data_IF_710114788825
#
_entry.id   IF_710114788825
#
_cell.length_a   1.000
_cell.length_b   1.000
_cell.length_c   1.000
_cell.angle_alpha   90.00
_cell.angle_beta   90.00
_cell.angle_gamma   90.00
#
_symmetry.space_group_name_H-M   'P 1'
#
loop_
_entity.id
_entity.type
_entity.pdbx_description
1 polymer ?
#
# COMPACT_ATOMS: atom_id res chain seq x y z
N UNK A 1 42.13 4.44 55.20
CA UNK A 1 42.87 3.33 54.41
C UNK A 1 42.34 2.72 53.60
N UNK A 2 42.62 2.70 52.28
CA UNK A 2 42.93 3.70 51.36
C UNK A 2 42.30 3.05 49.89
N UNK A 3 41.61 3.86 49.35
CA UNK A 3 41.58 4.03 47.84
C UNK A 3 42.23 4.82 46.65
N UNK A 4 43.42 4.16 45.98
CA UNK A 4 44.07 4.61 45.85
C UNK A 4 43.34 5.26 44.08
N UNK A 5 43.94 6.10 43.51
CA UNK A 5 42.63 6.55 42.34
C UNK A 5 43.41 7.05 40.99
N UNK A 6 43.17 6.06 39.77
CA UNK A 6 43.93 6.13 39.19
C UNK A 6 43.31 5.77 37.46
N UNK A 7 41.43 5.75 37.88
CA UNK A 7 40.95 5.86 36.27
C UNK A 7 39.78 6.74 36.05
N UNK A 8 40.23 8.18 37.02
CA UNK A 8 39.17 9.25 36.27
C UNK A 8 39.98 10.70 35.92
N UNK A 9 40.67 10.91 34.95
CA UNK A 9 41.52 12.20 34.73
C UNK A 9 40.47 12.74 33.76
N UNK A 10 39.86 13.80 34.46
CA UNK A 10 39.87 15.30 33.53
C UNK A 10 38.61 15.96 33.18
N UNK A 11 38.04 17.03 33.43
CA UNK A 11 36.73 17.92 33.48
C UNK A 11 37.08 18.67 32.10
N UNK A 12 36.43 18.18 31.17
CA UNK A 12 35.95 19.55 29.90
C UNK A 12 36.74 19.94 29.19
N UNK A 13 36.33 19.49 27.71
CA UNK A 13 36.34 20.08 26.70
C UNK A 13 35.36 19.35 25.57
N UNK A 14 34.25 19.50 25.06
CA UNK A 14 33.40 18.43 24.08
C UNK A 14 34.13 18.75 22.88
N UNK A 15 34.94 18.00 21.88
CA UNK A 15 35.09 17.97 20.88
C UNK A 15 34.21 17.98 20.04
N UNK A 16 34.55 18.63 18.52
CA UNK A 16 33.27 18.14 17.54
C UNK A 16 34.05 17.43 16.53
N UNK A 17 33.35 15.71 15.94
CA UNK A 17 33.70 15.42 15.14
C UNK A 17 34.50 16.08 13.61
N UNK A 18 35.27 15.25 12.62
CA UNK A 18 35.86 14.88 11.46
C UNK A 18 34.31 14.75 10.48
N UNK A 19 33.68 16.14 10.17
CA UNK A 19 32.65 16.04 8.62
C UNK A 19 32.71 16.82 8.32
N UNK A 20 33.12 16.98 6.88
CA UNK A 20 32.95 18.03 6.03
C UNK A 20 31.91 18.77 6.30
N UNK A 21 32.83 20.21 7.10
CA UNK A 21 32.16 21.09 6.92
C UNK A 21 32.25 22.05 6.23
N UNK A 22 30.82 22.60 5.82
CA UNK A 22 30.85 23.71 5.07
C UNK A 22 31.19 24.36 5.89
N UNK A 23 32.03 25.78 6.39
CA UNK A 23 32.44 26.78 6.41
C UNK A 23 31.42 27.63 6.65
N UNK A 24 30.72 27.82 8.20
CA UNK A 24 30.12 29.04 8.17
C UNK A 24 30.41 30.13 8.15
N UNK A 25 29.37 30.56 6.85
CA UNK A 25 29.41 31.78 6.16
C UNK A 25 28.82 33.13 6.99
N UNK A 26 29.61 34.24 7.40
CA UNK A 26 28.91 35.47 8.56
C UNK A 26 28.68 36.26 7.11
N UNK A 27 27.65 37.00 7.71
CA UNK A 27 27.57 38.21 6.68
C UNK A 27 27.57 39.06 7.82
N UNK A 28 28.38 40.61 6.83
CA UNK A 28 28.70 41.90 7.08
C UNK A 28 28.54 43.13 6.68
N UNK A 29 29.29 44.71 7.51
CA UNK A 29 29.02 45.22 6.19
C UNK A 29 30.68 46.33 6.51
N UNK A 30 31.00 46.32 5.04
CA UNK A 30 32.39 47.26 5.30
C UNK A 30 32.49 48.18 5.95
N UNK A 31 32.65 48.36 6.85
CA UNK A 31 33.76 49.72 8.36
C UNK A 31 33.72 50.31 7.60
N UNK A 32 35.17 49.89 7.48
CA UNK A 32 36.32 50.75 6.85
C UNK A 32 37.31 50.10 5.66
N UNK A 33 37.81 50.81 4.81
CA UNK A 33 38.64 50.28 3.59
C UNK A 33 39.60 51.16 3.40
N UNK A 34 40.65 50.63 3.42
CA UNK A 34 42.00 51.36 3.40
C UNK A 34 42.55 50.46 1.79
N UNK A 35 44.00 50.69 1.15
CA UNK A 35 44.44 49.97 -0.05
C UNK A 35 44.34 48.77 -0.08
N UNK A 36 44.99 48.68 1.60
CA UNK A 36 45.66 47.04 1.73
C UNK A 36 44.79 45.63 2.62
N UNK A 37 43.66 46.27 3.23
CA UNK A 37 42.85 45.91 4.63
C UNK A 37 42.14 46.87 4.20
N UNK A 38 41.00 45.67 5.61
CA UNK A 38 39.60 46.59 5.61
C UNK A 38 38.91 45.99 7.04
N UNK A 39 38.26 46.18 7.57
CA UNK A 39 37.34 45.98 8.66
C UNK A 39 35.69 45.60 7.80
N UNK A 40 35.27 44.89 8.52
CA UNK A 40 34.03 44.33 8.66
C UNK A 40 33.03 44.19 9.58
N UNK A 41 32.20 44.96 10.02
CA UNK A 41 31.25 44.98 11.20
C UNK A 41 30.53 43.80 10.96
N UNK A 42 30.33 43.25 11.81
CA UNK A 42 29.47 41.72 11.98
C UNK A 42 27.67 42.08 11.99
N UNK A 43 27.07 41.18 11.60
CA UNK A 43 25.24 41.33 11.69
C UNK A 43 25.19 40.45 12.38
N UNK A 44 25.21 39.67 12.95
CA UNK A 44 25.09 39.03 13.98
C UNK A 44 25.54 38.35 14.49
N UNK A 45 26.60 39.50 14.85
CA UNK A 45 27.04 40.03 16.48
C UNK A 45 28.32 40.88 16.57
N UNK A 46 28.04 41.57 17.90
CA UNK A 46 28.82 42.58 18.08
C UNK A 46 30.22 42.65 18.01
N UNK A 47 30.82 42.12 17.00
CA UNK A 47 32.54 41.57 16.57
C UNK A 47 32.58 42.75 15.51
N UNK A 48 33.93 42.90 15.50
CA UNK A 48 34.64 43.83 14.13
C UNK A 48 35.35 43.15 13.91
N UNK A 49 35.72 42.86 12.67
CA UNK A 49 36.63 41.56 12.23
C UNK A 49 37.58 42.41 11.04
N UNK A 50 38.88 41.99 11.16
CA UNK A 50 39.88 42.45 10.01
C UNK A 50 39.78 41.42 8.96
N UNK A 51 40.22 42.02 7.47
CA UNK A 51 40.41 41.20 6.53
C UNK A 51 41.46 41.93 5.66
N UNK A 52 42.22 41.29 4.99
CA UNK A 52 43.54 41.47 4.17
C UNK A 52 42.29 41.49 2.52
N UNK A 53 43.18 42.73 2.11
CA UNK A 53 42.13 42.59 0.35
C UNK A 53 42.47 41.43 -0.56
N UNK A 54 43.56 40.85 -0.23
CA UNK A 54 43.69 39.51 -0.97
C UNK A 54 42.75 38.52 -0.58
N UNK A 55 42.04 38.57 0.57
CA UNK A 55 40.56 37.82 1.09
C UNK A 55 39.55 37.97 0.01
N UNK A 56 39.41 39.41 -0.58
CA UNK A 56 38.47 39.28 -1.38
C UNK A 56 38.32 38.89 -2.35
N UNK A 57 37.09 38.11 -2.76
CA UNK A 57 36.77 37.33 -4.30
C UNK A 57 36.12 38.25 -5.02
N UNK A 58 36.42 39.07 -5.97
CA UNK A 58 36.47 40.42 -6.57
C UNK A 58 37.15 41.24 -7.27
N UNK A 59 36.30 42.40 -7.81
CA UNK A 59 37.50 43.02 -8.57
C UNK A 59 37.36 44.85 -7.69
N UNK A 60 38.54 44.96 -6.60
CA UNK A 60 38.73 45.58 -5.51
C UNK A 60 38.00 46.90 -5.79
N UNK A 61 38.40 47.28 -6.84
CA UNK A 61 37.80 48.71 -7.09
C UNK A 61 36.09 48.89 -7.05
N UNK A 62 35.63 47.93 -6.98
CA UNK A 62 33.76 48.00 -6.89
C UNK A 62 33.49 47.27 -5.34
N UNK A 63 34.94 47.22 -4.39
CA UNK A 63 33.80 47.09 -3.12
C UNK A 63 34.39 48.98 -2.37
N UNK A 64 33.53 49.28 -1.75
CA UNK A 64 33.59 50.02 -1.01
C UNK A 64 32.78 49.97 0.65
N UNK A 65 33.08 51.24 1.13
CA UNK A 65 32.54 51.52 2.76
C UNK A 65 31.02 51.39 2.79
N UNK A 66 30.50 50.44 3.61
CA UNK A 66 29.27 50.17 2.94
C UNK A 66 28.37 49.32 2.27
N UNK A 67 29.25 48.63 1.86
CA UNK A 67 29.06 47.42 1.16
C UNK A 67 28.55 46.05 1.92
N UNK A 68 27.58 45.13 1.51
CA UNK A 68 27.34 44.13 2.07
C UNK A 68 28.40 42.83 1.58
N UNK A 69 28.78 42.51 2.63
CA UNK A 69 30.09 40.92 2.34
C UNK A 69 29.41 39.87 3.16
N UNK A 70 29.71 38.57 2.39
CA UNK A 70 29.65 37.58 2.96
C UNK A 70 30.97 36.91 2.90
N UNK A 71 31.49 36.23 4.48
CA UNK A 71 32.68 35.76 4.64
C UNK A 71 32.81 34.74 5.50
N UNK A 72 33.98 34.10 5.59
CA UNK A 72 34.14 32.76 6.70
C UNK A 72 35.35 33.55 7.33
N UNK A 73 35.20 33.15 9.03
CA UNK A 73 36.28 33.41 9.71
C UNK A 73 36.96 32.51 9.98
N UNK A 74 38.19 32.78 10.44
CA UNK A 74 39.20 32.11 10.62
C UNK A 74 40.25 32.58 11.51
N UNK A 75 41.08 31.96 12.21
CA UNK A 75 42.15 32.45 13.13
C UNK A 75 43.43 32.81 12.29
N UNK A 76 43.75 34.11 12.24
CA UNK A 76 45.09 34.88 11.70
C UNK A 76 46.08 33.88 12.67
N UNK A 77 47.20 33.09 11.83
CA UNK A 77 48.39 32.14 12.08
C UNK A 77 49.67 32.28 13.14
N UNK A 78 49.90 34.06 13.21
CA UNK A 78 50.45 34.86 13.98
C UNK A 78 50.29 34.98 15.31
N UNK A 79 48.86 35.40 15.55
CA UNK A 79 47.85 36.43 16.37
C UNK A 79 47.16 35.63 17.05
N UNK A 80 46.16 34.60 16.79
CA UNK A 80 45.42 34.09 17.19
C UNK A 80 43.78 34.58 16.60
N UNK A 81 43.88 35.95 16.11
CA UNK A 81 42.72 36.91 16.12
C UNK A 81 41.70 36.49 15.28
N UNK A 82 40.49 36.09 15.14
CA UNK A 82 39.33 36.23 14.38
C UNK A 82 39.95 37.24 13.48
N UNK A 83 39.82 36.61 12.25
CA UNK A 83 39.86 37.37 10.68
C UNK A 83 39.20 36.90 9.73
N UNK A 84 37.93 37.68 8.86
CA UNK A 84 37.51 37.66 8.04
C UNK A 84 38.39 36.59 6.54
N UNK A 85 37.49 35.78 6.02
CA UNK A 85 37.94 35.46 5.02
C UNK A 85 37.67 34.94 3.90
N UNK A 86 37.84 34.69 2.79
CA UNK A 86 37.15 34.24 1.03
C UNK A 86 35.73 35.27 1.20
N UNK A 87 35.94 36.94 1.14
CA UNK A 87 34.88 37.54 1.36
C UNK A 87 34.61 37.96 0.06
N UNK A 88 33.35 37.61 -0.46
CA UNK A 88 32.14 38.13 -1.30
C UNK A 88 31.26 39.29 -1.25
N UNK A 89 31.34 40.08 -2.34
CA UNK A 89 30.20 41.48 -1.90
C UNK A 89 28.78 40.82 -2.50
N UNK A 90 28.37 40.93 -1.62
CA UNK A 90 26.51 40.39 -1.91
C UNK A 90 26.30 41.57 -2.47
N UNK A 91 26.15 41.04 -4.11
CA UNK A 91 25.25 41.92 -4.96
C UNK A 91 23.88 42.15 -4.52
N UNK A 92 23.27 43.39 -4.48
CA UNK A 92 21.84 43.25 -4.13
C UNK A 92 21.44 42.77 -5.10
N UNK A 93 20.67 41.52 -5.08
CA UNK A 93 19.75 40.58 -5.77
C UNK A 93 18.90 41.71 -6.20
N UNK A 94 18.79 42.76 -7.07
CA UNK A 94 17.74 43.19 -7.59
C UNK A 94 17.28 42.03 -8.64
N UNK A 95 16.54 41.24 -8.50
CA UNK A 95 15.67 40.12 -8.97
C UNK A 95 15.47 40.75 -10.11
N UNK A 96 15.91 40.87 -11.56
CA UNK A 96 15.13 41.28 -13.04
C UNK A 96 13.43 41.41 -12.10
N UNK A 97 13.37 42.71 -12.45
CA UNK A 97 11.82 43.11 -12.94
C UNK A 97 10.68 41.87 -12.82
N UNK A 98 10.21 40.97 -12.28
CA UNK A 98 9.13 39.92 -12.47
C UNK A 98 7.88 40.32 -12.88
N UNK A 99 7.70 41.41 -13.88
CA UNK A 99 6.36 41.46 -14.87
C UNK A 99 5.10 40.86 -14.13
N UNK A 100 4.14 40.64 -12.83
CA UNK A 100 3.59 39.91 -12.82
C UNK A 100 2.02 40.61 -13.12
N UNK A 101 1.40 40.63 -14.30
CA UNK A 101 0.45 41.04 -14.87
C UNK A 101 0.72 42.30 -15.79
N UNK A 102 1.35 42.67 -15.76
CA UNK A 102 2.17 44.00 -16.49
C UNK A 102 2.20 45.44 -15.80
N UNK A 103 2.15 44.99 -14.01
CA UNK A 103 2.04 46.07 -12.99
C UNK A 103 3.48 45.67 -12.51
N UNK A 104 4.52 46.94 -12.52
CA UNK A 104 5.66 47.44 -11.34
C UNK A 104 4.79 46.58 -10.31
N UNK A 105 6.10 45.55 -9.76
CA UNK A 105 5.77 45.00 -8.29
C UNK A 105 6.97 45.32 -7.94
N UNK A 106 7.59 46.35 -6.64
CA UNK A 106 8.42 46.34 -5.54
C UNK A 106 8.75 45.78 -4.44
N UNK A 107 9.71 45.21 -3.71
CA UNK A 107 9.86 44.39 -3.12
C UNK A 107 10.15 45.37 -1.56
N UNK A 108 9.41 45.40 -0.35
CA UNK A 108 9.94 45.69 0.91
C UNK A 108 10.33 44.42 1.81
N UNK A 109 11.04 45.45 2.53
CA UNK A 109 12.00 44.82 4.02
C UNK A 109 10.85 44.87 4.80
N UNK A 110 10.49 43.72 5.61
CA UNK A 110 9.96 44.49 7.19
C UNK A 110 10.87 43.19 8.05
N UNK A 111 10.83 43.63 9.73
CA UNK A 111 11.23 42.47 10.47
C UNK A 111 9.99 42.69 11.30
N UNK A 112 10.03 41.12 12.16
CA UNK A 112 8.55 40.81 13.22
C UNK A 112 8.22 41.55 13.75
N UNK A 113 8.74 42.96 14.06
CA UNK A 113 8.39 44.07 14.94
C UNK A 113 7.81 44.89 14.12
N UNK A 114 7.62 44.64 12.42
CA UNK A 114 7.34 45.73 12.05
C UNK A 114 5.70 45.05 11.51
N UNK A 115 4.99 43.77 12.08
CA UNK A 115 3.88 43.39 12.28
C UNK A 115 2.91 43.75 13.27
N UNK A 116 2.14 44.32 13.20
CA UNK A 116 1.03 44.60 14.34
C UNK A 116 0.09 42.87 14.42
N UNK A 117 -0.22 42.68 15.79
CA UNK A 117 -0.65 42.22 16.25
C UNK A 117 -0.04 40.64 16.51
N UNK A 118 1.17 40.99 16.79
CA UNK A 118 1.63 39.46 16.50
C UNK A 118 1.27 38.40 15.98
N UNK A 119 0.94 38.45 14.97
CA UNK A 119 0.18 37.50 14.00
C UNK A 119 1.77 36.89 13.02
N UNK A 120 1.36 35.34 12.49
CA UNK A 120 2.47 35.26 11.64
C UNK A 120 1.44 35.21 10.19
N UNK A 121 2.48 35.92 9.19
CA UNK A 121 2.08 36.14 8.06
C UNK A 121 2.79 35.22 7.17
N UNK A 122 1.61 34.79 5.88
CA UNK A 122 2.71 33.03 5.43
C UNK A 122 2.11 34.26 3.29
N UNK A 123 2.89 33.52 2.71
CA UNK A 123 2.98 33.88 1.35
C UNK A 123 1.69 33.85 0.78
N UNK A 124 1.15 34.93 0.39
CA UNK A 124 -0.26 35.05 -0.55
C UNK A 124 -1.37 35.89 0.70
N UNK A 125 -0.82 35.90 1.69
CA UNK A 125 -1.87 36.84 2.87
C UNK A 125 -1.85 38.40 1.99
N UNK A 126 -3.31 38.63 2.30
CA UNK A 126 -3.29 40.40 1.72
C UNK A 126 -3.05 41.35 2.91
N UNK A 127 -2.18 42.09 3.11
CA UNK A 127 -1.76 42.70 4.25
C UNK A 127 -2.14 44.52 3.75
N UNK A 128 -2.02 45.30 4.57
CA UNK A 128 -1.93 46.81 4.20
C UNK A 128 -0.73 46.71 5.19
N UNK A 129 0.00 48.03 4.55
CA UNK A 129 1.53 48.36 5.02
C UNK A 129 1.67 49.78 5.07
N UNK A 130 2.73 50.55 5.49
CA UNK A 130 2.66 51.78 5.18
C UNK A 130 4.65 52.00 4.90
N UNK A 131 4.71 52.63 3.69
CA UNK A 131 6.27 52.50 3.30
C UNK A 131 7.03 54.02 4.08
N UNK A 132 7.94 53.27 4.81
CA UNK A 132 8.74 53.77 5.56
C UNK A 132 10.44 54.19 4.69
N UNK A 133 10.96 55.21 4.93
CA UNK A 133 12.09 55.60 4.04
C UNK A 133 13.20 56.09 5.05
N UNK A 134 13.86 55.11 5.26
CA UNK A 134 15.56 56.07 6.12
C UNK A 134 15.75 57.04 5.37
N UNK A 135 15.66 57.99 6.10
CA UNK A 135 16.53 59.73 5.71
C UNK A 135 17.96 59.93 5.27
N UNK A 136 18.58 58.29 6.12
CA UNK A 136 20.13 58.78 6.51
C UNK A 136 20.67 57.63 4.83
N UNK A 137 20.16 56.24 5.18
CA UNK A 137 20.63 55.48 3.79
C UNK A 137 19.65 55.25 2.45
N UNK A 138 18.57 55.75 2.29
CA UNK A 138 17.56 56.00 1.68
C UNK A 138 17.02 54.45 1.44
N UNK A 139 16.90 53.51 2.38
CA UNK A 139 16.36 52.23 2.44
C UNK A 139 15.00 52.71 2.43
N UNK A 140 13.98 52.01 1.91
CA UNK A 140 12.90 51.96 1.87
C UNK A 140 12.23 49.80 2.37
N UNK A 141 11.37 50.66 3.60
CA UNK A 141 10.79 48.96 4.17
C UNK A 141 9.63 49.27 4.32
N UNK A 142 8.67 48.38 4.51
CA UNK A 142 7.50 47.99 5.02
C UNK A 142 7.19 48.29 6.65
N UNK A 143 6.21 49.05 7.20
CA UNK A 143 6.03 49.31 8.42
C UNK A 143 5.00 49.36 8.49
N UNK A 144 4.25 48.77 10.29
CA UNK A 144 2.52 48.53 10.30
C UNK A 144 1.79 47.83 9.33
N UNK A 145 2.39 46.63 9.68
CA UNK A 145 2.26 45.58 8.60
C UNK A 145 0.97 45.21 9.27
N UNK A 146 -0.05 45.16 8.96
CA UNK A 146 -1.77 44.67 9.56
C UNK A 146 -2.78 43.59 8.19
N UNK A 147 -2.64 42.24 9.02
CA UNK A 147 -3.74 41.41 7.84
C UNK A 147 -4.69 42.23 8.05
N UNK A 148 -5.13 42.00 6.13
CA UNK A 148 -6.20 42.27 5.91
C UNK A 148 -6.88 41.02 5.66
N UNK A 149 -6.51 39.81 5.10
CA UNK A 149 -7.02 38.73 5.24
C UNK A 149 -6.16 37.50 4.95
N UNK A 150 -5.95 36.81 5.73
CA UNK A 150 -5.14 35.25 5.51
C UNK A 150 -5.38 34.87 4.55
N UNK A 151 -4.44 34.37 3.79
CA UNK A 151 -4.80 33.48 2.43
C UNK A 151 -5.35 32.06 2.81
N UNK A 152 -6.42 31.92 1.97
CA UNK A 152 -7.28 30.57 2.37
C UNK A 152 -6.57 28.96 2.05
N UNK A 153 -6.22 28.40 3.18
CA UNK A 153 -5.68 27.17 3.69
C UNK A 153 -6.15 26.14 2.23
N UNK A 154 -5.31 25.69 1.53
CA UNK A 154 -6.19 24.66 0.58
C UNK A 154 -5.63 23.21 0.79
N UNK A 155 -7.61 22.26 0.86
CA UNK A 155 -7.22 20.88 1.33
C UNK A 155 -7.29 20.46 0.09
N UNK A 156 -6.39 19.24 0.63
CA UNK A 156 -6.34 18.65 -0.96
C UNK A 156 -7.47 17.09 -0.78
N UNK A 157 -7.60 16.41 -1.65
CA UNK A 157 -8.51 15.31 -1.84
C UNK A 157 -8.58 14.40 -2.88
N UNK A 158 -9.86 13.68 -2.78
CA UNK A 158 -10.07 12.38 -4.15
C UNK A 158 -11.64 12.64 -4.13
N UNK A 159 -11.86 12.83 -5.40
CA UNK A 159 -13.57 12.94 -5.86
C UNK A 159 -13.37 11.71 -5.80
N UNK A 160 -14.47 11.14 -4.27
CA UNK A 160 -15.42 9.95 -4.24
C UNK A 160 -16.58 9.12 -4.73
N UNK A 161 -17.74 10.32 -5.26
CA UNK A 161 -18.98 10.58 -5.66
C UNK A 161 -18.81 11.59 -7.00
N UNK A 162 -19.90 11.56 -7.84
CA UNK A 162 -20.39 12.41 -9.05
C UNK A 162 -21.81 11.89 -8.92
N UNK A 163 -22.75 13.45 -8.91
CA UNK A 163 -23.90 13.60 -9.10
C UNK A 163 -24.51 13.99 -9.97
N UNK A 164 -25.97 14.51 -10.35
CA UNK A 164 -26.26 15.18 -11.45
C UNK A 164 -25.39 16.90 -11.37
N UNK A 165 -25.75 17.05 -10.45
CA UNK A 165 -25.15 18.99 -10.01
C UNK A 165 -24.22 18.92 -8.82
N UNK A 166 -23.60 17.98 -8.36
CA UNK A 166 -22.70 17.80 -7.15
C UNK A 166 -22.06 17.12 -7.00
N UNK A 167 -20.93 16.80 -6.07
CA UNK A 167 -20.10 15.49 -5.83
C UNK A 167 -19.78 15.56 -4.42
N UNK A 168 -18.98 14.88 -4.29
CA UNK A 168 -18.38 14.34 -2.67
C UNK A 168 -16.87 14.52 -2.92
N UNK A 169 -16.24 14.78 -2.53
CA UNK A 169 -14.46 14.83 -1.96
C UNK A 169 -14.09 13.82 -0.75
N UNK A 170 -13.57 13.13 -0.90
CA UNK A 170 -13.06 12.63 0.08
C UNK A 170 -11.96 13.13 1.18
N UNK A 171 -11.62 13.93 1.74
CA UNK A 171 -10.92 14.70 2.69
C UNK A 171 -9.60 14.24 2.71
N UNK A 172 -8.34 14.54 2.37
CA UNK A 172 -6.53 14.46 2.90
C UNK A 172 -6.39 14.75 4.16
N UNK A 173 -7.10 15.65 4.94
CA UNK A 173 -6.75 16.23 6.30
C UNK A 173 -8.05 15.41 7.08
N UNK A 174 -9.20 14.70 7.21
CA UNK A 174 -9.86 14.13 7.81
C UNK A 174 -10.52 13.33 7.29
N UNK A 175 -10.70 11.58 7.70
CA UNK A 175 -11.80 10.76 7.23
C UNK A 175 -13.33 11.51 6.93
N UNK A 176 -13.40 12.21 6.42
CA UNK A 176 -14.78 12.51 6.05
C UNK A 176 -14.62 13.19 4.44
N UNK A 177 -16.05 12.78 4.12
CA UNK A 177 -16.61 13.60 2.52
C UNK A 177 -16.97 14.63 2.91
N UNK A 178 -16.20 15.50 1.86
CA UNK A 178 -16.72 17.38 2.01
C UNK A 178 -17.93 17.37 0.46
N UNK A 179 -18.92 17.67 1.08
CA UNK A 179 -19.60 18.44 -0.40
C UNK A 179 -19.19 19.53 -1.15
N UNK A 180 -19.31 19.35 -2.67
CA UNK A 180 -18.76 20.71 -3.26
C UNK A 180 -19.94 20.45 -4.51
N UNK A 181 -20.65 21.52 -4.85
CA UNK A 181 -21.62 21.83 -5.92
C UNK A 181 -20.36 21.82 -7.19
N UNK A 182 -21.26 21.77 -8.62
CA UNK A 182 -20.12 22.06 -10.05
C UNK A 182 -19.91 22.84 -10.38
N UNK A 183 -20.70 24.38 -10.12
CA UNK A 183 -20.43 25.56 -10.01
C UNK A 183 -18.90 25.78 -9.49
N UNK A 184 -18.85 24.64 -8.18
CA UNK A 184 -17.19 25.62 -7.48
C UNK A 184 -15.81 25.12 -8.39
N UNK A 185 -15.97 23.86 -8.90
CA UNK A 185 -15.13 23.34 -9.70
C UNK A 185 -14.55 24.61 -11.22
N UNK A 186 -13.41 24.57 -10.93
CA UNK A 186 -12.76 25.20 -11.99
C UNK A 186 -11.92 24.53 -13.08
N UNK A 187 -12.57 24.11 -13.97
CA UNK A 187 -12.65 23.72 -14.59
C UNK A 187 -13.41 22.95 -15.69
N UNK A 188 -13.15 21.62 -16.77
CA UNK A 188 -14.03 21.22 -17.71
C UNK A 188 -14.61 20.41 -16.74
N UNK A 189 -15.91 20.29 -16.14
CA UNK A 189 -16.65 19.04 -15.72
C UNK A 189 -16.58 17.96 -16.42
N UNK A 190 -16.45 18.17 -17.87
CA UNK A 190 -16.11 16.56 -18.33
C UNK A 190 -15.08 15.94 -18.07
N UNK A 191 -14.12 16.18 -17.47
CA UNK A 191 -12.97 15.90 -17.48
C UNK A 191 -12.52 15.40 -16.11
N UNK A 192 -13.76 15.55 -14.96
CA UNK A 192 -13.50 15.44 -14.05
C UNK A 192 -14.50 13.78 -13.59
N UNK A 193 -13.70 13.16 -12.79
CA UNK A 193 -14.28 11.74 -12.64
C UNK A 193 -13.89 11.35 -11.13
N UNK A 194 -14.57 10.25 -10.69
CA UNK A 194 -14.28 9.53 -9.46
C UNK A 194 -12.75 8.96 -9.47
N UNK A 195 -12.07 8.85 -8.14
CA UNK A 195 -10.89 8.91 -8.25
C UNK A 195 -10.01 9.80 -8.51
N UNK A 196 -10.06 11.14 -9.44
CA UNK A 196 -9.55 12.69 -9.52
C UNK A 196 -8.67 12.90 -8.27
N UNK A 197 -7.70 13.20 -8.00
CA UNK A 197 -7.33 14.03 -7.29
C UNK A 197 -7.35 15.62 -7.86
N UNK A 198 -7.90 16.46 -6.75
CA UNK A 198 -7.99 17.66 -6.11
C UNK A 198 -7.44 18.50 -5.29
N UNK A 199 -7.45 19.68 -5.16
CA UNK A 199 -7.50 20.75 -4.16
C UNK A 199 -8.56 21.53 -4.09
N UNK A 200 -8.89 22.25 -3.28
CA UNK A 200 -10.44 22.92 -2.57
C UNK A 200 -9.73 23.91 -1.46
N UNK A 201 -10.56 24.69 -1.34
CA UNK A 201 -11.03 25.28 -0.32
C UNK A 201 -12.35 25.06 0.97
N UNK A 202 -12.00 25.09 1.57
CA UNK A 202 -13.66 24.72 2.59
C UNK A 202 -13.97 26.05 3.17
N UNK A 203 -15.11 26.06 2.89
CA UNK A 203 -16.16 27.35 3.46
C UNK A 203 -17.18 26.56 4.45
N UNK A 204 -17.69 27.44 5.38
CA UNK A 204 -19.02 27.03 6.11
C UNK A 204 -20.08 27.82 5.29
N UNK A 205 -21.05 27.03 5.02
CA UNK A 205 -22.44 27.53 3.98
C UNK A 205 -23.52 27.04 5.73
N UNK A 206 -24.29 28.07 6.39
CA UNK A 206 -25.41 27.43 6.90
C UNK A 206 -24.96 26.47 8.64
N UNK A 207 -23.60 26.30 9.00
CA UNK A 207 -23.29 25.79 9.93
C UNK A 207 -22.70 24.22 9.22
N UNK A 208 -22.57 23.98 7.73
CA UNK A 208 -21.96 22.85 7.32
C UNK A 208 -20.71 23.53 6.34
N UNK A 209 -19.55 22.43 6.31
CA UNK A 209 -18.30 22.67 5.74
C UNK A 209 -18.77 22.30 4.02
N UNK A 210 -18.46 23.12 3.19
CA UNK A 210 -18.04 22.70 1.81
C UNK A 210 -17.24 23.01 1.45
N UNK A 211 -17.31 22.34 -0.14
CA UNK A 211 -15.73 22.70 -0.59
C UNK A 211 -16.25 23.39 -1.51
N UNK A 212 -14.97 24.65 -1.96
CA UNK A 212 -14.91 25.71 -2.69
C UNK A 212 -13.95 25.74 -3.88
N UNK A 213 -13.94 26.22 -5.09
CA UNK A 213 -12.51 26.49 -5.66
C UNK A 213 -11.80 25.52 -5.45
N UNK A 214 -12.80 24.35 -6.50
CA UNK A 214 -11.88 23.33 -6.41
C UNK A 214 -11.08 23.12 -7.78
N UNK A 215 -10.09 22.42 -7.52
CA UNK A 215 -9.26 22.30 -9.19
C UNK A 215 -8.61 20.51 -9.12
N UNK A 216 -8.28 20.36 -10.24
CA UNK A 216 -7.65 18.85 -10.36
C UNK A 216 -6.31 19.25 -10.24
N UNK A 217 -5.77 18.22 -9.63
CA UNK A 217 -4.06 18.00 -9.00
C UNK A 217 -3.63 16.96 -10.48
N UNK A 218 -2.38 16.81 -10.92
CA UNK A 218 -2.00 14.91 -11.20
C UNK A 218 -2.12 14.36 -10.27
N UNK A 219 -2.62 12.88 -11.26
CA UNK A 219 -2.80 11.99 -10.17
C UNK A 219 -1.65 11.59 -9.48
N UNK A 220 -1.71 11.09 -8.27
CA UNK A 220 -0.70 10.69 -7.51
C UNK A 220 -0.25 11.46 -6.49
N UNK A 221 -1.31 12.40 -6.40
CA UNK A 221 -0.41 13.68 -5.34
C UNK A 221 -1.31 13.45 -4.16
N UNK A 222 -2.39 12.82 -3.71
CA UNK A 222 -3.23 12.59 -2.51
C UNK A 222 -2.94 11.45 -2.28
N UNK A 223 -2.43 11.33 -1.25
CA UNK A 223 -2.49 10.09 -0.61
C UNK A 223 -3.39 9.68 0.81
N UNK A 224 -3.91 8.81 1.05
CA UNK A 224 -4.50 8.58 1.96
C UNK A 224 -4.12 7.74 2.85
N UNK A 225 -3.16 6.93 2.77
CA UNK A 225 -2.57 5.59 3.32
C UNK A 225 -1.14 5.49 3.03
N UNK A 226 -0.16 5.04 3.69
CA UNK A 226 1.11 4.37 3.98
C UNK A 226 1.04 3.09 3.95
N UNK A 227 1.25 2.51 2.86
CA UNK A 227 1.42 1.15 2.61
C UNK A 227 2.43 0.52 3.18
N UNK A 228 2.78 -0.55 4.06
CA UNK A 228 4.49 -0.96 4.43
C UNK A 228 4.73 -1.57 3.04
N UNK A 229 6.05 -1.83 3.04
CA UNK A 229 6.97 -2.30 2.08
C UNK A 229 6.88 -3.49 2.29
N UNK A 230 7.26 -3.88 3.83
CA UNK A 230 7.67 -5.24 4.46
C UNK A 230 6.40 -5.95 3.97
N UNK A 231 6.24 -7.63 3.90
CA UNK A 231 4.87 -8.28 4.26
C UNK A 231 5.04 -8.57 5.46
N UNK A 232 3.44 -9.29 5.80
CA UNK A 232 3.47 -9.73 7.62
C UNK A 232 2.75 -10.94 7.08
N UNK A 233 2.93 -11.54 8.16
CA UNK A 233 2.11 -12.89 8.07
C UNK A 233 1.17 -13.20 9.00
N UNK A 234 -0.12 -13.64 9.25
CA UNK A 234 -1.09 -13.54 10.14
C UNK A 234 -2.12 -14.86 10.01
N UNK A 235 -2.87 -15.13 11.06
CA UNK A 235 -4.14 -15.79 10.97
C UNK A 235 -5.48 -15.19 10.72
N UNK A 236 -6.55 -15.40 9.75
CA UNK A 236 -7.82 -14.88 10.00
C UNK A 236 -8.57 -15.37 11.23
N UNK A 237 -9.08 -14.51 11.82
CA UNK A 237 -9.91 -14.72 12.93
C UNK A 237 -11.54 -14.31 12.85
N UNK A 238 -11.37 -13.21 11.95
CA UNK A 238 -13.19 -13.77 11.54
C UNK A 238 -13.15 -12.87 9.68
N UNK A 239 -13.89 -13.50 9.35
CA UNK A 239 -14.75 -13.48 7.77
C UNK A 239 -15.36 -12.33 7.58
N UNK A 240 -15.06 -12.16 6.33
CA UNK A 240 -16.08 -11.28 5.40
C UNK A 240 -17.26 -11.65 5.53
N UNK A 241 -18.34 -11.27 5.83
CA UNK A 241 -19.83 -12.24 5.72
C UNK A 241 -20.13 -11.81 4.31
N UNK A 242 -20.52 -13.05 3.30
CA UNK A 242 -21.09 -12.95 2.09
C UNK A 242 -22.29 -12.46 1.65
N UNK A 243 -23.07 -12.38 2.74
CA UNK A 243 -24.38 -11.17 3.00
C UNK A 243 -24.45 -10.63 3.78
N UNK A 244 -24.36 -9.18 3.69
CA UNK A 244 -24.26 -8.13 4.42
C UNK A 244 -25.63 -8.18 5.47
N UNK A 245 -25.06 -8.12 6.57
CA UNK A 245 -26.75 -8.33 7.57
C UNK A 245 -27.09 -6.84 7.71
N UNK A 246 -28.13 -6.76 8.10
CA UNK A 246 -28.68 -5.12 7.72
C UNK A 246 -28.51 -4.12 9.03
N UNK A 247 -27.48 -5.52 9.85
CA UNK A 247 -26.82 -4.45 11.10
C UNK A 247 -25.68 -4.19 10.71
N UNK A 248 -25.08 -4.71 9.70
CA UNK A 248 -23.46 -4.54 9.64
C UNK A 248 -23.09 -3.07 9.02
N UNK A 249 -22.65 -1.84 10.06
CA UNK A 249 -22.21 -0.64 9.78
C UNK A 249 -20.56 -0.60 9.38
N UNK A 250 -19.52 -1.64 10.17
CA UNK A 250 -18.38 -1.56 10.02
C UNK A 250 -17.99 -1.89 8.81
N UNK A 251 -17.37 -0.63 8.14
CA UNK A 251 -16.58 -0.81 6.63
C UNK A 251 -15.36 -2.21 6.81
N UNK A 252 -15.04 -2.35 7.82
CA UNK A 252 -13.99 -3.23 7.70
C UNK A 252 -14.33 -4.45 8.43
N UNK A 253 -15.17 -5.13 8.28
CA UNK A 253 -15.40 -6.06 9.44
C UNK A 253 -14.75 -7.29 9.76
N UNK A 254 -13.67 -7.82 8.81
CA UNK A 254 -12.81 -8.70 8.62
C UNK A 254 -11.62 -8.52 9.87
N UNK A 255 -11.40 -9.55 10.57
CA UNK A 255 -9.97 -9.21 11.07
C UNK A 255 -9.01 -10.39 11.07
N UNK A 256 -7.67 -9.99 11.06
CA UNK A 256 -6.58 -11.08 10.95
C UNK A 256 -5.70 -10.81 12.46
N UNK A 257 -5.60 -11.78 13.04
CA UNK A 257 -4.14 -11.94 14.23
C UNK A 257 -2.93 -11.82 13.77
N UNK A 258 -1.92 -10.32 13.93
CA UNK A 258 -0.68 -10.37 13.48
C UNK A 258 0.47 -11.38 14.91
N UNK A 259 1.41 -11.84 14.78
CA UNK A 259 1.93 -12.04 16.09
C UNK A 259 3.29 -11.58 15.80
N UNK A 260 3.22 -9.84 16.50
CA UNK A 260 4.78 -9.51 16.68
C UNK A 260 4.91 -9.79 17.97
N UNK A 261 6.08 -9.28 18.18
CA UNK A 261 6.51 -8.91 19.99
C UNK A 261 4.78 -8.86 20.66
N UNK A 262 4.09 -8.19 20.56
CA UNK A 262 2.67 -7.80 21.20
C UNK A 262 1.80 -8.36 19.98
N UNK A 263 0.70 -9.38 19.91
CA UNK A 263 0.00 -9.91 19.00
C UNK A 263 -1.05 -8.46 19.10
N UNK A 264 -1.46 -8.82 17.68
CA UNK A 264 -1.85 -7.33 17.24
C UNK A 264 -3.39 -7.91 16.31
N UNK A 265 -4.33 -7.55 16.40
CA UNK A 265 -5.48 -7.77 15.51
C UNK A 265 -5.56 -6.19 14.68
N UNK A 266 -5.56 -6.86 12.80
CA UNK A 266 -5.62 -5.48 12.04
C UNK A 266 -6.97 -5.99 11.40
N UNK A 267 -8.07 -5.16 11.75
CA UNK A 267 -9.27 -4.84 10.51
C UNK A 267 -8.90 -4.54 8.97
N UNK A 268 -10.04 -5.36 7.94
CA UNK A 268 -9.86 -5.13 7.02
C UNK A 268 -11.35 -5.13 6.20
N UNK A 269 -11.34 -5.02 5.06
CA UNK A 269 -12.79 -4.83 4.17
C UNK A 269 -12.62 -5.67 2.73
N UNK A 270 -13.74 -5.80 2.10
CA UNK A 270 -14.06 -6.48 0.69
C UNK A 270 -12.52 -5.61 -0.19
N UNK A 271 -12.62 -4.87 -0.11
CA UNK A 271 -11.34 -4.03 -0.97
C UNK A 271 -9.98 -4.33 -0.77
N UNK A 272 -9.52 -5.11 0.64
CA UNK A 272 -8.14 -5.64 0.67
C UNK A 272 -7.88 -6.79 0.56
N UNK A 273 -8.14 -7.92 0.13
CA UNK A 273 -8.63 -9.14 -0.23
C UNK A 273 -7.53 -9.07 -2.22
N UNK A 274 -6.24 -9.67 -2.12
CA UNK A 274 -5.45 -9.55 -3.13
C UNK A 274 -6.03 -10.24 -4.57
N UNK A 275 -6.93 -11.64 -3.96
CA UNK A 275 -7.79 -12.11 -5.04
C UNK A 275 -9.06 -12.14 -4.34
N UNK A 276 -9.78 -13.52 -5.10
CA UNK A 276 -11.14 -13.59 -4.95
C UNK A 276 -11.50 -14.87 -4.02
N UNK A 277 -10.02 -15.27 -4.41
CA UNK A 277 -10.44 -16.61 -3.56
C UNK A 277 -11.28 -16.63 -2.19
N UNK A 278 -12.04 -17.40 -1.93
CA UNK A 278 -12.60 -17.53 -0.60
C UNK A 278 -11.57 -17.54 0.71
N UNK A 279 -11.53 -16.53 2.01
CA UNK A 279 -10.57 -16.71 2.83
C UNK A 279 -11.97 -17.17 4.17
N UNK A 280 -11.05 -18.16 4.74
CA UNK A 280 -12.40 -18.83 5.93
C UNK A 280 -11.32 -18.33 7.36
N UNK A 281 -11.89 -18.74 8.43
CA UNK A 281 -11.40 -18.79 9.66
C UNK A 281 -10.19 -19.82 9.95
N UNK A 282 -9.35 -19.34 10.48
CA UNK A 282 -8.07 -20.03 10.77
C UNK A 282 -7.17 -20.11 9.59
N UNK A 283 -7.41 -19.07 8.29
CA UNK A 283 -6.16 -19.04 7.45
C UNK A 283 -4.71 -18.50 7.80
N UNK A 284 -3.75 -19.02 7.26
CA UNK A 284 -2.80 -18.30 7.36
C UNK A 284 -2.64 -17.78 5.93
N UNK A 285 -2.67 -15.95 6.31
CA UNK A 285 -1.77 -15.07 5.11
C UNK A 285 -0.87 -14.33 5.46
N UNK A 286 -0.36 -13.83 3.88
CA UNK A 286 0.18 -13.07 4.18
C UNK A 286 -0.24 -11.50 3.49
N UNK A 287 -0.25 -10.56 3.36
CA UNK A 287 -0.61 -9.40 3.50
C UNK A 287 0.49 -7.88 4.18
N UNK A 288 -0.19 -6.96 3.76
CA UNK A 288 0.85 -5.34 3.67
C UNK A 288 -0.12 -4.63 4.86
N UNK A 289 0.56 -3.90 6.22
CA UNK A 289 -0.19 -2.94 6.83
C UNK A 289 -0.39 -1.80 5.89
N UNK A 290 -1.64 -1.32 6.24
CA UNK A 290 -1.91 0.61 5.54
C UNK A 290 -2.52 0.89 6.69
N UNK A 291 -1.61 2.12 6.76
CA UNK A 291 -2.03 3.15 8.08
C UNK A 291 -2.33 4.21 7.27
N UNK A 292 -3.55 4.86 7.27
CA UNK A 292 -4.28 5.97 6.90
C UNK A 292 -3.89 7.17 8.37
N UNK A 293 -3.31 7.58 7.36
CA UNK A 293 -2.34 9.31 7.74
C UNK A 293 -3.77 10.18 8.33
N UNK A 294 -4.40 10.14 8.39
CA UNK A 294 -5.55 11.28 9.34
C UNK A 294 -5.91 10.69 10.41
N UNK A 295 -6.24 9.42 11.02
CA UNK A 295 -6.81 8.53 12.21
C UNK A 295 -5.54 7.59 12.59
N UNK A 296 -4.36 7.52 11.89
CA UNK A 296 -3.51 6.69 12.44
C UNK A 296 -3.99 5.55 12.41
N UNK A 297 -5.06 4.94 11.60
CA UNK A 297 -5.99 3.50 11.65
C UNK A 297 -5.14 2.67 10.85
N UNK A 298 -4.68 1.43 11.70
CA UNK A 298 -4.23 0.67 10.87
C UNK A 298 -4.24 -0.84 10.34
N UNK A 299 -5.00 -0.95 9.04
CA UNK A 299 -5.35 -2.57 8.67
C UNK A 299 -4.67 -3.21 7.76
N UNK A 300 -5.42 -4.37 7.78
CA UNK A 300 -4.40 -5.44 6.72
C UNK A 300 -5.24 -5.20 5.40
N UNK A 301 -4.27 -4.69 3.96
CA UNK A 301 -4.47 -4.96 2.63
C UNK A 301 -3.52 -5.92 1.70
N UNK A 302 -4.04 -6.05 0.72
CA UNK A 302 -3.24 -6.89 -0.37
C UNK A 302 -3.53 -8.86 0.43
N UNK A 303 -4.24 -8.73 1.10
CA UNK A 303 -3.94 -9.85 1.69
C UNK A 303 -4.51 -11.42 0.31
N UNK A 304 -3.49 -12.67 1.24
CA UNK A 304 -3.03 -13.45 -0.22
C UNK A 304 -2.98 -14.46 1.03
N UNK A 305 -3.54 -15.50 0.18
CA UNK A 305 -3.80 -17.21 1.32
C UNK A 305 -2.79 -17.87 0.97
N UNK A 306 -1.67 -17.87 1.90
CA UNK A 306 -0.99 -18.59 1.74
C UNK A 306 -0.65 -20.20 1.51
N UNK A 307 0.27 -20.86 0.49
CA UNK A 307 -0.16 -22.66 0.14
C UNK A 307 -0.10 -23.42 1.61
N UNK A 308 0.77 -23.02 2.50
CA UNK A 308 0.88 -23.58 3.85
C UNK A 308 -0.22 -23.93 4.86
N UNK A 309 -1.52 -22.67 4.55
CA UNK A 309 -2.52 -22.81 5.16
C UNK A 309 -3.27 -23.87 5.49
N UNK A 310 -3.08 -24.79 4.58
CA UNK A 310 -3.81 -26.33 4.84
C UNK A 310 -3.31 -26.82 5.55
N UNK A 311 -1.80 -26.77 6.22
CA UNK A 311 -1.72 -27.08 7.14
C UNK A 311 -1.68 -26.89 8.72
N UNK A 312 -2.48 -26.06 8.79
CA UNK A 312 -3.06 -25.67 9.83
C UNK A 312 -4.60 -25.47 9.90
N UNK A 313 -5.18 -25.57 9.31
CA UNK A 313 -6.51 -25.73 9.13
C UNK A 313 -6.99 -26.92 9.17
N UNK A 314 -8.41 -27.50 10.17
CA UNK A 314 -9.23 -28.85 9.59
C UNK A 314 -10.05 -29.05 8.15
N UNK A 315 -9.32 -28.06 7.33
CA UNK A 315 -10.30 -28.13 6.27
C UNK A 315 -10.14 -29.42 5.12
N UNK A 316 -11.39 -29.98 5.26
CA UNK A 316 -11.30 -31.13 4.54
C UNK A 316 -11.03 -31.00 2.99
N UNK A 317 -9.82 -31.27 2.32
CA UNK A 317 -9.64 -31.35 0.84
C UNK A 317 -10.25 -32.45 0.32
N UNK A 318 -10.71 -32.30 -0.96
CA UNK A 318 -11.06 -33.42 -2.07
C UNK A 318 -9.88 -33.39 -3.07
N UNK A 319 -10.19 -34.44 -3.73
CA UNK A 319 -9.33 -34.47 -4.96
C UNK A 319 -9.95 -34.45 -6.32
N UNK A 320 -9.85 -33.99 -7.61
CA UNK A 320 -10.85 -34.88 -8.75
C UNK A 320 -10.36 -33.93 -9.81
N UNK A 321 -10.30 -34.22 -11.09
CA UNK A 321 -10.02 -33.79 -12.25
C UNK A 321 -10.99 -32.92 -12.90
N UNK A 322 -10.41 -31.47 -13.99
CA UNK A 322 -11.33 -30.84 -14.59
C UNK A 322 -11.77 -31.21 -15.61
N UNK A 323 -13.28 -31.51 -15.37
CA UNK A 323 -14.08 -32.51 -16.43
C UNK A 323 -14.42 -31.50 -17.71
N UNK A 324 -14.83 -30.57 -17.03
CA UNK A 324 -15.18 -29.28 -18.38
C UNK A 324 -14.81 -27.63 -17.53
N UNK A 325 -14.78 -27.26 -18.72
CA UNK A 325 -14.31 -25.25 -18.03
C UNK A 325 -15.54 -24.82 -19.10
N UNK A 326 -15.76 -23.38 -19.13
CA UNK A 326 -16.87 -22.84 -19.56
C UNK A 326 -16.32 -21.52 -19.49
N UNK A 327 -17.11 -19.97 -19.79
CA UNK A 327 -17.29 -18.75 -19.06
C UNK A 327 -16.95 -18.25 -17.73
N UNK A 328 -15.65 -18.33 -17.06
CA UNK A 328 -16.02 -18.30 -15.71
C UNK A 328 -16.22 -18.88 -14.86
N UNK A 329 -16.44 -20.55 -15.42
CA UNK A 329 -16.58 -21.45 -14.16
C UNK A 329 -16.21 -22.62 -14.67
N UNK A 330 -16.32 -24.15 -13.89
CA UNK A 330 -15.94 -25.13 -14.45
C UNK A 330 -16.78 -26.51 -13.59
N UNK A 331 -16.53 -27.48 -13.72
CA UNK A 331 -16.86 -28.58 -13.38
C UNK A 331 -15.80 -29.49 -12.90
N UNK A 332 -15.31 -29.98 -11.82
CA UNK A 332 -14.62 -31.06 -11.45
C UNK A 332 -15.16 -32.69 -11.25
N UNK A 333 -15.11 -33.78 -11.47
CA UNK A 333 -15.02 -34.93 -11.22
C UNK A 333 -14.03 -35.41 -9.79
N UNK A 334 -14.78 -35.57 -9.17
CA UNK A 334 -14.28 -36.19 -7.86
C UNK A 334 -14.09 -37.22 -7.98
N UNK A 335 -12.92 -37.49 -6.84
CA UNK A 335 -12.64 -39.44 -6.84
C UNK A 335 -13.93 -39.80 -6.00
N UNK A 336 -14.23 -39.12 -4.96
CA UNK A 336 -15.35 -40.03 -3.70
C UNK A 336 -16.71 -39.18 -3.83
N UNK A 337 -16.92 -38.75 -5.12
CA UNK A 337 -18.09 -38.46 -5.32
C UNK A 337 -18.87 -38.63 -7.17
N UNK A 338 -20.03 -39.20 -6.86
CA UNK A 338 -20.87 -38.97 -8.09
C UNK A 338 -21.17 -38.04 -8.98
N UNK A 339 -21.51 -36.89 -8.58
CA UNK A 339 -21.98 -35.60 -9.16
C UNK A 339 -20.60 -34.88 -9.19
N UNK A 340 -20.52 -33.89 -10.68
CA UNK A 340 -19.68 -33.15 -10.72
C UNK A 340 -19.87 -32.28 -9.79
N UNK A 341 -18.45 -31.68 -9.33
CA UNK A 341 -18.76 -30.58 -8.33
C UNK A 341 -18.44 -29.32 -9.31
N UNK A 342 -19.38 -27.82 -9.06
CA UNK A 342 -19.65 -26.88 -9.86
C UNK A 342 -18.30 -25.83 -9.19
N UNK A 343 -17.74 -24.85 -9.71
CA UNK A 343 -16.58 -23.80 -9.28
C UNK A 343 -16.67 -22.40 -10.05
N UNK A 344 -16.39 -21.89 -9.62
CA UNK A 344 -15.94 -20.31 -10.11
C UNK A 344 -14.66 -19.96 -10.49
N UNK A 345 -14.17 -18.71 -11.45
CA UNK A 345 -12.48 -19.22 -11.80
C UNK A 345 -11.81 -18.65 -10.87
N UNK A 346 -12.83 -17.46 -9.57
CA UNK A 346 -12.23 -16.77 -8.55
C UNK A 346 -11.64 -17.67 -7.73
N UNK A 347 -12.19 -18.92 -7.32
CA UNK A 347 -11.79 -19.71 -6.35
C UNK A 347 -10.25 -20.17 -6.95
N UNK A 348 -9.63 -19.80 -8.12
CA UNK A 348 -8.45 -20.86 -8.53
C UNK A 348 -7.55 -20.14 -7.50
N UNK A 349 -6.81 -21.01 -6.76
CA UNK A 349 -5.42 -20.18 -6.03
C UNK A 349 -4.57 -20.10 -7.26
N UNK A 350 -2.60 -19.44 -6.66
CA UNK A 350 -1.96 -19.22 -7.07
C UNK A 350 -2.08 -18.96 -8.18
N UNK A 351 -2.89 -18.33 -9.29
CA UNK A 351 -2.82 -17.64 -10.45
C UNK A 351 -2.74 -18.83 -11.67
N UNK A 352 -2.60 -20.04 -10.97
CA UNK A 352 -2.78 -21.06 -12.52
C UNK A 352 -3.46 -21.25 -13.35
N UNK A 353 -3.26 -21.05 -14.59
CA UNK A 353 -4.56 -21.25 -15.44
C UNK A 353 -4.71 -23.01 -15.35
N UNK A 354 -6.13 -23.07 -15.27
CA UNK A 354 -6.67 -24.46 -15.52
C UNK A 354 -6.93 -24.84 -16.64
N UNK A 355 -6.67 -26.42 -16.92
CA UNK A 355 -6.79 -26.75 -18.40
C UNK A 355 -8.13 -28.23 -18.32
N UNK A 356 -9.04 -28.52 -19.03
CA UNK A 356 -9.84 -29.82 -18.59
C UNK A 356 -8.48 -30.75 -18.44
N UNK A 357 -8.74 -31.68 -17.51
CA UNK A 357 -7.85 -33.07 -17.27
C UNK A 357 -6.67 -32.59 -16.37
N UNK A 358 -6.53 -31.19 -15.88
CA UNK A 358 -5.84 -30.68 -14.84
C UNK A 358 -6.52 -31.95 -13.54
N UNK A 359 -5.65 -32.09 -12.80
CA UNK A 359 -5.79 -32.32 -11.26
C UNK A 359 -5.81 -31.68 -10.05
N UNK A 360 -6.36 -31.73 -9.29
CA UNK A 360 -6.85 -30.36 -8.61
C UNK A 360 -6.96 -31.10 -7.19
N UNK A 361 -6.76 -30.22 -6.18
CA UNK A 361 -7.39 -30.41 -4.77
C UNK A 361 -8.26 -29.23 -4.72
N UNK A 362 -8.93 -29.29 -3.62
CA UNK A 362 -10.19 -27.95 -3.64
C UNK A 362 -10.82 -28.39 -2.34
N UNK A 363 -11.79 -27.68 -1.74
CA UNK A 363 -12.62 -27.74 -0.56
C UNK A 363 -14.58 -27.43 -0.99
N UNK A 364 -15.05 -28.81 -0.76
CA UNK A 364 -16.41 -28.43 -1.01
C UNK A 364 -17.02 -27.59 0.60
N UNK A 365 -17.99 -26.64 -0.17
CA UNK A 365 -18.74 -25.95 1.10
C UNK A 365 -20.52 -25.55 0.37
N UNK A 366 -21.14 -25.56 0.96
CA UNK A 366 -22.73 -25.30 0.98
C UNK A 366 -22.88 -24.12 0.56
N UNK A 367 -23.48 -24.23 -0.62
CA UNK A 367 -23.81 -22.65 -1.25
C UNK A 367 -24.80 -21.91 -0.87
N UNK A 368 -24.37 -20.30 -0.19
CA UNK A 368 -24.69 -19.68 0.84
C UNK A 368 -26.19 -19.45 0.30
N UNK A 369 -26.65 -19.36 -1.48
CA UNK A 369 -27.50 -18.67 -2.15
C UNK A 369 -28.39 -19.73 -1.94
N UNK A 370 -27.94 -21.12 -1.87
CA UNK A 370 -28.84 -22.71 -2.16
C UNK A 370 -28.56 -23.92 -1.52
N UNK A 371 -28.88 -23.37 0.00
CA UNK A 371 -28.14 -24.47 0.86
C UNK A 371 -27.93 -26.13 0.35
N UNK A 372 -28.74 -26.55 -0.63
CA UNK A 372 -28.63 -27.46 -1.21
C UNK A 372 -28.18 -28.19 -2.53
N UNK A 373 -27.25 -27.25 -3.02
CA UNK A 373 -26.32 -27.39 -3.99
C UNK A 373 -24.71 -26.81 -3.06
N UNK A 374 -23.48 -28.06 -3.18
CA UNK A 374 -22.32 -27.87 -3.12
C UNK A 374 -21.60 -27.34 -3.97
N UNK A 375 -20.72 -25.95 -3.71
CA UNK A 375 -19.69 -26.52 -4.78
C UNK A 375 -18.32 -26.23 -4.62
N UNK A 376 -16.89 -26.23 -5.18
CA UNK A 376 -15.72 -26.16 -5.15
C UNK A 376 -15.15 -24.95 -4.80
N UNK A 377 -14.83 -24.63 -3.60
CA UNK A 377 -13.74 -23.34 -3.28
C UNK A 377 -12.17 -23.73 -3.07
N UNK A 378 -11.21 -22.78 -3.38
CA UNK A 378 -9.89 -22.86 -2.86
C UNK A 378 -9.07 -24.01 -3.97
N UNK A 379 -9.54 -24.28 -4.72
CA UNK A 379 -8.82 -24.84 -6.06
C UNK A 379 -7.41 -24.67 -6.59
N UNK A 380 -6.48 -25.95 -5.67
CA UNK A 380 -5.24 -25.91 -6.58
C UNK A 380 -4.79 -26.70 -6.99
N UNK A 381 -4.05 -26.42 -8.28
CA UNK A 381 -3.93 -27.17 -9.25
C UNK A 381 -2.66 -28.46 -8.58
N UNK A 382 -2.27 -29.57 -9.07
CA UNK A 382 -2.09 -30.92 -8.64
C UNK A 382 -0.83 -31.39 -9.58
N UNK A 383 0.54 -31.78 -9.44
CA UNK A 383 1.21 -32.40 -10.20
C UNK A 383 0.55 -33.78 -10.50
N UNK A 384 0.59 -34.17 -12.11
CA UNK A 384 0.07 -35.04 -12.95
C UNK A 384 0.11 -36.17 -12.02
N UNK A 385 -0.41 -37.44 -12.16
CA UNK A 385 -0.44 -38.42 -11.69
C UNK A 385 -1.27 -38.91 -9.86
N UNK A 386 -1.14 -37.52 -9.29
CA UNK A 386 -1.32 -37.19 -7.74
C UNK A 386 -2.76 -38.08 -7.58
N UNK A 387 -4.01 -37.91 -8.35
CA UNK A 387 -5.47 -37.62 -8.49
C UNK A 387 -5.42 -39.61 -8.88
N UNK A 388 -5.72 -40.23 -8.43
CA UNK A 388 -6.20 -41.85 -8.46
C UNK A 388 -7.80 -41.64 -8.30
N UNK A 389 -8.46 -42.80 -9.06
CA UNK A 389 -10.05 -43.17 -9.15
C UNK A 389 -10.23 -44.28 -8.72
N UNK A 390 -8.72 -45.23 -8.68
CA UNK A 390 -8.48 -46.58 -8.01
C UNK A 390 -7.60 -46.47 -7.23
N UNK A 391 -7.85 -47.52 -6.02
CA UNK A 391 -7.02 -47.45 -5.29
C UNK A 391 -6.84 -49.05 -5.56
N UNK A 392 -6.03 -49.23 -6.62
CA UNK A 392 -5.60 -50.94 -6.53
C UNK A 392 -4.57 -50.95 -5.62
N UNK A 393 -5.02 -52.32 -4.62
CA UNK A 393 -3.52 -52.94 -3.55
C UNK A 393 -2.75 -53.94 -4.41
N UNK A 394 -1.20 -53.95 -4.15
CA UNK A 394 -0.79 -54.56 -4.41
C UNK A 394 -0.62 -56.25 -4.18
N UNK A 395 -1.88 -56.23 -3.68
CA UNK A 395 -1.99 -57.64 -2.79
C UNK A 395 -2.72 -58.42 -4.01
N UNK A 396 -2.32 -59.32 -4.31
CA UNK A 396 -3.06 -60.35 -4.92
C UNK A 396 -3.75 -61.02 -4.45
N UNK A 397 -5.03 -61.33 -4.50
CA UNK A 397 -5.98 -62.48 -3.67
C UNK A 397 -6.14 -62.99 -4.76
N UNK A 398 -6.81 -64.77 -4.31
CA UNK A 398 -6.70 -65.57 -5.19
C UNK A 398 -8.09 -66.31 -4.67
N UNK A 399 -8.61 -66.01 -5.68
CA UNK A 399 -9.92 -66.51 -5.31
C UNK A 399 -10.88 -67.23 -6.53
N UNK A 400 -12.11 -68.14 -6.11
CA UNK A 400 -12.69 -69.00 -7.21
C UNK A 400 -13.85 -68.20 -7.61
N UNK A 401 -14.23 -68.66 -8.89
CA UNK A 401 -15.23 -68.13 -9.50
C UNK A 401 -16.69 -68.72 -8.82
N UNK A 402 -17.85 -68.09 -8.00
CA UNK A 402 -18.87 -68.39 -7.87
C UNK A 402 -19.76 -68.10 -8.97
N UNK A 403 -20.23 -66.71 -9.50
CA UNK A 403 -20.86 -66.80 -10.54
C UNK A 403 -20.09 -65.98 -11.62
N UNK A 404 -20.67 -66.40 -12.66
CA UNK A 404 -19.93 -66.36 -14.04
C UNK A 404 -20.38 -64.72 -14.54
N UNK A 405 -19.23 -64.24 -14.76
CA UNK A 405 -19.94 -62.34 -15.63
C UNK A 405 -20.80 -63.07 -17.04
N UNK A 406 -21.88 -62.27 -17.31
CA UNK A 406 -22.39 -62.53 -18.76
C UNK A 406 -22.06 -60.90 -19.67
N UNK A 407 -21.40 -60.84 -20.67
CA UNK A 407 -21.18 -60.21 -21.28
C UNK A 407 -22.23 -59.69 -22.06
N UNK A 408 -22.85 -58.11 -22.61
CA UNK A 408 -23.94 -57.44 -22.72
C UNK A 408 -23.39 -58.10 -24.50
N UNK A 409 -25.05 -59.34 -24.65
CA UNK A 409 -25.01 -59.25 -26.29
C UNK A 409 -25.77 -58.36 -26.86
N UNK A 410 -25.09 -57.46 -27.70
CA UNK A 410 -25.69 -56.50 -28.53
C UNK A 410 -26.62 -57.74 -29.77
N UNK A 411 -27.98 -57.48 -29.56
CA UNK A 411 -29.15 -57.84 -30.61
C UNK A 411 -29.21 -56.75 -31.27
N UNK A 412 -29.81 -57.24 -32.82
CA UNK A 412 -30.16 -56.36 -33.15
C UNK A 412 -31.44 -55.69 -32.83
N UNK A 413 -31.78 -54.14 -33.64
CA UNK A 413 -32.76 -53.39 -33.00
C UNK A 413 -34.16 -54.02 -32.83
N UNK A 414 -34.94 -55.29 -33.09
CA UNK A 414 -35.92 -55.74 -33.63
C UNK A 414 -36.48 -56.64 -32.24
N UNK A 415 -36.50 -56.26 -31.38
CA UNK A 415 -36.80 -57.38 -29.77
C UNK A 415 -37.02 -56.29 -28.63
N UNK A 416 -37.62 -56.08 -27.89
CA UNK A 416 -37.58 -55.37 -26.63
C UNK A 416 -37.04 -56.38 -25.53
N UNK A 417 -36.00 -56.30 -25.28
CA UNK A 417 -35.69 -56.26 -23.60
C UNK A 417 -34.09 -55.95 -23.39
N UNK A 418 -33.61 -55.23 -23.20
CA UNK A 418 -32.35 -55.51 -23.41
C UNK A 418 -31.55 -56.53 -21.82
N UNK A 419 -30.82 -57.03 -22.20
CA UNK A 419 -30.22 -57.90 -21.05
C UNK A 419 -28.91 -56.98 -20.98
N UNK A 420 -29.30 -56.32 -19.78
CA UNK A 420 -28.16 -56.13 -19.12
C UNK A 420 -27.22 -56.79 -18.81
N UNK A 421 -25.82 -56.30 -18.66
CA UNK A 421 -24.80 -57.08 -18.49
C UNK A 421 -24.48 -57.85 -17.20
N UNK A 422 -24.66 -58.41 -16.31
CA UNK A 422 -24.31 -59.44 -15.02
C UNK A 422 -23.49 -59.76 -14.55
N UNK A 423 -22.79 -58.70 -13.75
CA UNK A 423 -21.68 -58.54 -13.08
C UNK A 423 -21.51 -60.15 -12.36
N UNK A 424 -20.08 -60.67 -12.53
CA UNK A 424 -19.67 -61.78 -11.92
C UNK A 424 -19.22 -62.08 -10.66
N UNK A 425 -19.16 -62.93 -9.71
CA UNK A 425 -18.70 -62.86 -8.42
C UNK A 425 -17.43 -64.07 -8.33
N UNK A 426 -16.47 -63.50 -7.43
CA UNK A 426 -15.05 -64.14 -7.44
C UNK A 426 -15.76 -63.86 -5.70
N UNK A 427 -15.14 -65.53 -5.26
CA UNK A 427 -15.41 -65.44 -3.85
C UNK A 427 -13.61 -66.21 -3.25
N UNK A 428 -13.39 -65.10 -2.20
CA UNK A 428 -11.91 -65.21 -1.92
C UNK A 428 -11.82 -65.14 -0.03
N UNK A 429 -10.38 -65.78 0.21
CA UNK A 429 -10.08 -66.05 1.54
C UNK A 429 -9.23 -64.71 2.12
N UNK A 430 -9.84 -63.83 2.64
CA UNK A 430 -8.75 -62.95 3.44
C UNK A 430 -8.94 -63.44 5.00
N UNK A 431 -7.75 -63.73 5.14
CA UNK A 431 -7.39 -64.28 7.15
C UNK A 431 -8.23 -65.11 7.70
N UNK A 432 -8.95 -65.79 7.31
CA UNK A 432 -9.96 -66.85 7.26
C UNK A 432 -11.49 -66.32 7.37
N UNK A 433 -11.69 -65.17 6.70
CA UNK A 433 -12.60 -65.01 6.33
C UNK A 433 -12.87 -64.59 4.94
N UNK A 434 -14.14 -65.54 4.48
CA UNK A 434 -14.52 -65.88 3.31
C UNK A 434 -15.33 -64.29 2.79
N UNK A 435 -14.96 -63.09 1.33
CA UNK A 435 -15.03 -62.32 1.04
C UNK A 435 -15.48 -62.42 -0.40
N UNK A 436 -16.45 -61.68 -1.14
CA UNK A 436 -17.14 -61.59 -2.34
C UNK A 436 -16.21 -60.44 -2.96
N UNK A 437 -16.36 -60.45 -4.40
CA UNK A 437 -15.93 -59.33 -4.84
C UNK A 437 -16.80 -59.59 -6.56
N UNK A 438 -17.32 -58.26 -6.76
CA UNK A 438 -18.05 -58.35 -8.31
C UNK A 438 -16.74 -58.20 -9.57
N UNK A 439 -16.92 -59.07 -10.45
CA UNK A 439 -15.96 -58.77 -11.49
C UNK A 439 -16.88 -58.77 -13.09
N UNK A 440 -16.29 -57.72 -13.87
CA UNK A 440 -16.97 -57.84 -15.47
C UNK A 440 -16.25 -58.73 -16.83
N UNK A 441 -17.14 -59.02 -17.44
CA UNK A 441 -15.84 -60.09 -18.23
C UNK A 441 -15.37 -59.07 -19.06
N UNK A 442 -15.38 -58.02 -19.30
CA UNK A 442 -14.35 -57.29 -20.09
C UNK A 442 -12.88 -56.78 -18.82
N UNK A 443 -13.02 -56.88 -17.89
CA UNK A 443 -11.63 -56.38 -16.83
C UNK A 443 -11.23 -57.89 -16.62
N UNK A 444 -11.58 -59.19 -17.56
CA UNK A 444 -10.83 -60.28 -17.58
C UNK A 444 -9.68 -60.36 -18.23
N UNK A 445 -8.29 -60.70 -17.90
CA UNK A 445 -7.33 -60.73 -19.17
C UNK A 445 -7.42 -62.17 -19.54
N UNK A 446 -7.19 -62.42 -20.79
CA UNK A 446 -7.14 -63.84 -21.26
C UNK A 446 -8.45 -64.23 -22.01
N UNK A 447 -8.04 -64.74 -23.03
CA UNK A 447 -8.96 -65.61 -24.08
C UNK A 447 -9.90 -66.30 -24.03
N UNK A 448 -10.36 -66.49 -22.84
CA UNK A 448 -11.48 -67.64 -22.40
C UNK A 448 -12.05 -66.92 -21.17
N UNK A 449 -13.07 -66.85 -21.02
CA UNK A 449 -13.63 -66.52 -19.80
C UNK A 449 -13.95 -67.51 -19.03
N UNK A 450 -13.43 -66.69 -17.56
CA UNK A 450 -13.57 -68.02 -16.62
C UNK A 450 -14.79 -68.29 -16.05
N UNK A 451 -14.96 -69.66 -15.79
CA UNK A 451 -15.85 -70.53 -15.75
C UNK A 451 -16.09 -70.46 -14.15
N UNK A 452 -17.53 -71.12 -13.53
CA UNK A 452 -18.14 -71.44 -11.98
C UNK A 452 -16.96 -72.61 -12.00
N UNK A 453 -16.13 -72.25 -11.03
CA UNK A 453 -15.54 -72.99 -9.98
C UNK A 453 -13.84 -72.65 -10.48
N UNK A 454 -13.45 -72.30 -10.72
CA UNK A 454 -11.99 -71.04 -11.70
C UNK A 454 -11.62 -70.79 -10.21
N UNK A 455 -10.40 -70.82 -10.52
CA UNK A 455 -9.26 -69.90 -9.78
C UNK A 455 -8.88 -69.34 -10.96
N UNK A 456 -9.48 -67.77 -9.97
CA UNK A 456 -8.75 -66.44 -10.53
C UNK A 456 -8.16 -65.66 -9.55
N UNK A 457 -6.95 -64.30 -9.87
CA UNK A 457 -6.06 -63.91 -9.02
C UNK A 457 -6.12 -62.45 -9.58
#
# INVERSE_FOLDING_TARGET
>A
MSFDPNLLHNNGHNGYPNGTSAALRETGVIEKLLTSYGFIQCSERQARLFFHCSQYNGNLQELKVGDDVEFEVSSDRRTGKPIAVKLVKIKPEILPEERINGQEVFYLTYTPEDVEGNIQLETGDKINFVIDTNKHTGAVSARNIMLLKKKQARCQGVVCAMKEAFGFIERGDVVKEIFFHYSEFKGDLDALQPGDDVEFTIKDRNGKEVATDVRLLPQGTVIFEDISIEHFEGTVTKVIPKVPSKNQNDPLPGRIKVDFVIPKELPFGDKDTKSKVTLLESDHVRFNISTDRRDKLERATNIEVLPNTFQFTNETREMGVIAAMRDGFGFIKCVDRDARMFFHFSEIMDGNQLHISDEVEFTVVPDMLSAQRNHAIRIKKLPKGTVSFHTQSDHRFVGTIDKEATPAKATSPNKGKEKEAEDGIIVYDDCGVKLTIPYQAKDVEGSTNPQIGDKAI
#
